data_IF_463226473459
#
_entry.id   IF_463226473459
#
_cell.length_a   1.000
_cell.length_b   1.000
_cell.length_c   1.000
_cell.angle_alpha   90.00
_cell.angle_beta   90.00
_cell.angle_gamma   90.00
#
_symmetry.space_group_name_H-M   'P 1'
#
loop_
_entity.id
_entity.type
_entity.pdbx_description
1 polymer ?
#
# COMPACT_ATOMS: atom_id res chain seq x y z
N UNK A 1 -4.70 1.35 8.07
CA UNK A 1 -3.35 1.94 7.01
C UNK A 1 -2.22 3.09 7.88
N UNK A 2 -0.58 2.92 7.66
CA UNK A 2 -0.31 4.16 8.27
C UNK A 2 0.90 4.55 7.45
N UNK A 3 1.07 6.04 7.70
CA UNK A 3 2.50 6.59 6.98
C UNK A 3 3.88 5.33 6.39
N UNK A 4 3.48 4.14 7.25
CA UNK A 4 5.06 3.47 7.08
C UNK A 4 4.50 2.17 5.88
N UNK A 5 2.92 2.18 6.25
CA UNK A 5 2.67 0.68 4.82
C UNK A 5 3.11 0.85 4.02
N UNK A 6 3.73 -0.19 3.61
CA UNK A 6 5.27 0.09 2.37
C UNK A 6 5.15 -1.73 1.92
N UNK A 7 5.53 -1.30 0.53
CA UNK A 7 5.59 -2.96 -0.40
C UNK A 7 4.65 -3.89 0.26
N UNK A 8 4.87 -5.07 0.81
CA UNK A 8 4.04 -6.37 0.84
C UNK A 8 2.65 -5.69 1.59
N UNK A 9 3.24 -5.00 2.14
CA UNK A 9 1.50 -4.19 2.82
C UNK A 9 0.77 -3.34 1.76
N UNK A 10 1.21 -2.77 1.06
CA UNK A 10 1.10 -1.84 0.06
C UNK A 10 0.40 -2.85 -1.55
N UNK A 11 1.18 -3.88 -1.75
CA UNK A 11 0.66 -5.20 -2.64
C UNK A 11 -0.61 -5.87 -2.23
N UNK A 12 -0.60 -5.98 -0.63
CA UNK A 12 -1.88 -6.87 0.04
C UNK A 12 -2.87 -5.77 -0.20
N UNK A 13 -2.32 -4.27 0.23
CA UNK A 13 -3.99 -3.57 0.05
C UNK A 13 -4.41 -3.70 -1.72
N UNK A 14 -3.26 -3.52 -2.57
CA UNK A 14 -4.37 -3.58 -3.89
C UNK A 14 -4.47 -4.74 -4.59
N UNK A 15 -4.40 -6.13 -3.58
CA UNK A 15 -5.48 -6.82 -3.92
C UNK A 15 -6.72 -6.90 -3.51
N UNK A 16 -6.87 -6.10 -2.29
CA UNK A 16 -8.07 -5.94 -1.99
C UNK A 16 -9.04 -4.27 -2.13
N UNK A 17 -8.48 -3.60 -3.20
CA UNK A 17 -8.20 -1.89 -3.35
C UNK A 17 -9.96 -2.27 -4.49
N UNK A 18 -10.76 -1.38 -4.54
CA UNK A 18 -11.79 -1.55 -5.30
C UNK A 18 -13.14 -2.95 -5.09
N UNK A 19 -13.28 -3.60 -3.99
CA UNK A 19 -14.04 -4.95 -3.64
C UNK A 19 -15.07 -4.08 -2.78
N UNK A 20 -16.46 -4.19 -3.48
CA UNK A 20 -17.34 -3.69 -2.87
C UNK A 20 -17.54 -3.31 -1.33
N UNK A 21 -17.01 -4.84 -0.65
CA UNK A 21 -16.94 -5.37 1.39
C UNK A 21 -15.87 -4.59 1.51
N UNK A 22 -14.93 -3.97 0.93
CA UNK A 22 -13.61 -3.82 1.56
C UNK A 22 -13.82 -1.80 1.52
N UNK A 23 -13.17 -1.75 2.81
CA UNK A 23 -12.85 -0.35 3.09
C UNK A 23 -11.43 -0.28 3.67
N UNK A 24 -10.82 0.79 3.45
CA UNK A 24 -9.55 0.96 4.28
C UNK A 24 -9.19 2.43 5.11
N UNK A 25 -8.62 2.25 6.03
CA UNK A 25 -8.79 3.34 7.67
C UNK A 25 -7.38 3.67 8.13
N UNK A 26 -7.63 4.69 7.96
CA UNK A 26 -6.29 5.55 8.85
C UNK A 26 -5.45 6.31 7.47
N UNK A 27 -3.92 6.57 7.45
CA UNK A 27 -3.24 7.32 6.98
C UNK A 27 -2.99 6.76 5.34
N UNK A 28 -2.60 7.69 4.33
CA UNK A 28 -1.93 7.24 3.20
C UNK A 28 -0.84 6.53 3.19
N UNK A 29 -0.49 5.25 2.71
CA UNK A 29 0.83 4.35 2.44
C UNK A 29 2.39 5.36 2.51
N UNK A 30 3.42 4.62 2.15
CA UNK A 30 4.33 5.55 1.69
C UNK A 30 5.10 5.37 0.63
N UNK A 31 4.37 4.58 -0.16
CA UNK A 31 3.94 4.89 -1.56
C UNK A 31 5.72 4.47 -1.82
N UNK A 32 6.75 3.66 -1.73
CA UNK A 32 7.62 3.49 -2.11
C UNK A 32 7.69 2.39 -3.05
N UNK A 33 8.20 2.22 -4.59
CA UNK A 33 7.94 0.67 -5.11
C UNK A 33 8.72 -0.11 -5.01
N UNK A 34 8.51 -1.01 -5.71
CA UNK A 34 9.14 -2.76 -4.89
C UNK A 34 9.28 -3.23 -5.94
N UNK A 35 10.05 -4.66 -5.23
CA UNK A 35 10.47 -5.75 -6.56
C UNK A 35 11.75 -4.81 -7.09
N UNK A 36 12.81 -4.60 -6.30
CA UNK A 36 14.10 -4.57 -6.75
C UNK A 36 15.11 -5.75 -7.10
N UNK A 37 15.82 -5.52 -8.04
CA UNK A 37 16.93 -6.25 -8.52
C UNK A 37 17.89 -5.77 -8.11
N UNK A 38 19.01 -6.59 -7.25
CA UNK A 38 20.28 -6.34 -7.06
C UNK A 38 21.39 -6.87 -7.88
N UNK A 39 22.15 -5.59 -8.26
CA UNK A 39 23.36 -5.79 -9.82
C UNK A 39 24.71 -5.63 -9.12
N UNK A 40 25.49 -6.53 -8.67
CA UNK A 40 27.00 -6.34 -8.43
C UNK A 40 27.83 -5.60 -9.42
N UNK A 41 28.34 -4.75 -9.03
CA UNK A 41 29.24 -3.59 -10.26
C UNK A 41 30.62 -4.71 -10.15
N UNK A 42 31.63 -3.95 -11.01
CA UNK A 42 32.94 -4.44 -11.22
C UNK A 42 33.80 -3.65 -9.82
N UNK A 43 33.23 -3.14 -9.32
CA UNK A 43 34.61 -2.09 -8.43
C UNK A 43 33.50 -2.62 -6.39
N UNK A 44 32.60 -4.04 -6.78
CA UNK A 44 32.27 -4.52 -5.65
C UNK A 44 30.99 -3.44 -5.07
N UNK A 45 30.62 -2.50 -6.00
CA UNK A 45 29.51 -1.57 -5.11
C UNK A 45 28.06 -2.57 -5.34
N UNK A 46 26.98 -2.04 -5.31
CA UNK A 46 26.02 -2.80 -5.59
C UNK A 46 24.79 -2.07 -5.79
N UNK A 47 23.80 -2.13 -7.00
CA UNK A 47 23.07 -1.28 -7.31
C UNK A 47 21.64 -1.96 -6.92
N UNK A 48 20.35 -1.64 -6.51
CA UNK A 48 19.39 -1.63 -6.28
C UNK A 48 18.42 -1.28 -7.40
N UNK A 49 17.90 -1.75 -8.16
CA UNK A 49 17.19 -1.28 -9.57
C UNK A 49 16.09 -1.51 -9.11
N UNK A 50 14.80 -1.01 -9.43
CA UNK A 50 13.57 -1.50 -9.51
C UNK A 50 13.18 -1.50 -10.65
N UNK A 51 12.62 -2.98 -10.96
CA UNK A 51 12.53 -3.69 -12.10
C UNK A 51 11.20 -4.16 -12.62
N UNK A 52 10.12 -3.94 -10.85
CA UNK A 52 8.65 -4.69 -11.51
C UNK A 52 7.86 -3.17 -10.81
N UNK A 53 6.53 -3.67 -11.11
CA UNK A 53 5.65 -2.23 -11.13
C UNK A 53 4.21 -3.33 -10.42
N UNK A 54 3.72 -3.25 -9.16
CA UNK A 54 2.55 -3.98 -9.09
C UNK A 54 1.18 -3.08 -9.62
N UNK A 55 0.25 -3.83 -10.00
CA UNK A 55 -0.72 -3.54 -10.81
C UNK A 55 -2.10 -3.81 -10.44
N UNK A 56 -3.21 -2.87 -9.67
CA UNK A 56 -4.13 -3.49 -8.87
C UNK A 56 -5.14 -4.23 -10.00
N UNK A 57 -6.73 -4.93 -9.57
CA UNK A 57 -7.26 -5.36 -10.30
C UNK A 57 -8.18 -4.49 -11.44
N UNK A 58 -8.05 -3.58 -11.38
CA UNK A 58 -8.57 -2.55 -12.17
C UNK A 58 -7.60 -1.90 -12.85
N UNK A 59 -6.24 -2.39 -12.95
CA UNK A 59 -5.16 -1.86 -13.29
C UNK A 59 -4.27 -0.65 -13.42
N UNK A 60 -4.44 0.01 -12.24
CA UNK A 60 -3.87 1.08 -11.92
C UNK A 60 -2.77 0.73 -11.28
N UNK A 61 -1.33 1.75 -11.41
CA UNK A 61 -0.49 1.29 -11.09
C UNK A 61 0.00 2.89 -10.10
N UNK A 62 0.75 2.48 -9.10
CA UNK A 62 1.41 3.79 -8.06
C UNK A 62 2.08 3.93 -7.76
N UNK A 63 3.38 2.82 -8.15
CA UNK A 63 4.77 3.07 -8.53
C UNK A 63 5.46 3.92 -7.03
N UNK A 64 5.97 4.88 -7.16
CA UNK A 64 6.50 6.05 -5.93
C UNK A 64 5.22 6.60 -5.60
N UNK A 65 4.38 6.60 -5.55
CA UNK A 65 2.78 7.10 -5.21
C UNK A 65 2.09 6.62 -4.18
N UNK A 66 1.95 7.54 -2.85
CA UNK A 66 1.33 7.15 -1.90
C UNK A 66 -0.25 6.31 -2.20
N UNK A 67 -0.46 5.29 -1.54
CA UNK A 67 -2.03 4.73 -1.80
C UNK A 67 -3.07 5.72 -0.51
N UNK A 68 -4.29 6.16 -1.16
CA UNK A 68 -4.59 7.10 0.26
C UNK A 68 -5.71 6.17 0.85
N UNK A 69 -5.71 6.10 1.82
CA UNK A 69 -7.39 5.66 2.61
C UNK A 69 -8.57 5.81 1.99
N UNK A 70 -9.29 4.95 2.07
CA UNK A 70 -10.74 5.49 1.91
C UNK A 70 -11.69 6.32 2.65
N UNK A 71 -10.84 5.64 3.86
CA UNK A 71 -11.62 6.73 5.56
C UNK A 71 -9.89 7.16 6.01
N UNK A 72 -9.71 8.73 5.81
CA UNK A 72 -9.11 9.51 6.45
C UNK A 72 -9.10 9.53 7.81
N UNK A 73 -8.43 8.75 8.70
CA UNK A 73 -7.70 8.83 10.11
C UNK A 73 -6.75 8.71 10.30
N UNK A 74 -6.41 9.10 11.86
CA UNK A 74 -5.22 8.89 12.91
C UNK A 74 -5.05 7.60 12.85
N UNK A 75 -3.69 7.46 12.89
CA UNK A 75 -3.53 5.52 12.92
C UNK A 75 -3.80 5.43 14.20
N UNK A 76 -4.09 5.78 15.88
CA UNK A 76 -4.80 4.94 16.70
C UNK A 76 -6.41 5.24 16.54
N UNK A 77 -7.15 6.23 15.75
CA UNK A 77 -8.68 6.15 15.54
C UNK A 77 -8.66 5.38 14.32
N UNK A 78 -8.43 4.43 14.02
CA UNK A 78 -8.33 3.76 12.59
C UNK A 78 -8.99 2.57 12.78
N UNK A 79 -8.85 2.34 14.14
CA UNK A 79 -9.30 0.58 14.92
C UNK A 79 -11.21 0.64 15.14
N UNK A 80 -11.12 1.86 15.90
CA UNK A 80 -12.49 2.73 16.15
C UNK A 80 -13.19 2.89 14.79
N UNK A 81 -12.87 3.43 13.99
CA UNK A 81 -13.67 3.99 12.78
C UNK A 81 -13.62 2.68 11.72
N UNK A 82 -13.16 1.64 11.53
CA UNK A 82 -13.19 0.22 11.29
C UNK A 82 -14.16 -0.35 11.63
N UNK A 83 -14.21 -0.53 13.10
CA UNK A 83 -15.21 -0.68 14.24
C UNK A 83 -16.99 -0.52 13.46
N UNK A 84 -16.97 0.72 13.57
CA UNK A 84 -17.96 1.46 13.86
C UNK A 84 -18.38 0.99 12.21
N UNK A 85 -17.45 1.35 11.40
CA UNK A 85 -18.17 1.03 9.51
C UNK A 85 -18.65 -0.71 9.82
N UNK A 86 -18.22 -1.24 10.35
CA UNK A 86 -18.29 -2.91 11.04
C UNK A 86 -19.85 -3.13 11.03
N UNK A 87 -20.00 -2.13 12.42
CA UNK A 87 -21.00 -2.29 12.77
C UNK A 87 -22.27 -1.78 12.45
N UNK A 88 -22.30 -0.89 11.45
CA UNK A 88 -23.36 -0.34 10.51
C UNK A 88 -23.46 -0.78 9.36
N UNK A 89 -23.18 -1.74 8.72
CA UNK A 89 -22.75 -2.14 7.30
C UNK A 89 -23.27 -3.82 7.45
N UNK A 90 -23.67 -4.62 8.54
CA UNK A 90 -24.05 -6.20 9.17
C UNK A 90 -25.53 -5.75 10.18
#
# INVERSE_FOLDING_TARGET
MSTMTASSGEATLMTLMGLENVKTFGQQTIGLASGNAVYNLYDDAWMALTVTYNKTINGQIFGNTPIPADVKTTYIGSVEEATKWLEESF
#
